data_IF_809202062244
#
_entry.id   IF_809202062244
#
_cell.length_a   1.000
_cell.length_b   1.000
_cell.length_c   1.000
_cell.angle_alpha   90.00
_cell.angle_beta   90.00
_cell.angle_gamma   90.00
#
_symmetry.space_group_name_H-M   'P 1'
#
loop_
_entity.id
_entity.type
_entity.pdbx_description
1 polymer ?
#
# COMPACT_ATOMS: atom_id res chain seq x y z
N UNK A 1 -54.71 -6.81 -21.15
CA UNK A 1 -53.35 -6.38 -20.93
C UNK A 1 -52.37 -6.43 -21.59
N UNK A 2 -51.87 -5.99 -23.01
CA UNK A 2 -51.03 -6.67 -24.01
C UNK A 2 -49.82 -6.73 -23.61
N UNK A 3 -48.78 -7.61 -23.77
CA UNK A 3 -47.40 -7.51 -23.19
C UNK A 3 -46.33 -6.21 -23.98
N UNK A 4 -47.03 -5.69 -25.00
CA UNK A 4 -46.30 -4.78 -25.50
C UNK A 4 -46.32 -2.92 -24.26
N UNK A 5 -47.41 -3.41 -23.70
CA UNK A 5 -47.74 -2.64 -22.40
C UNK A 5 -46.64 -2.69 -21.28
N UNK A 6 -46.69 -3.83 -20.92
CA UNK A 6 -46.09 -4.03 -20.30
C UNK A 6 -44.21 -3.59 -19.78
N UNK A 7 -44.19 -4.41 -21.43
CA UNK A 7 -42.64 -4.11 -21.71
C UNK A 7 -42.16 -2.61 -21.82
N UNK A 8 -42.83 -1.66 -22.55
CA UNK A 8 -42.98 -0.26 -22.30
C UNK A 8 -42.75 0.32 -21.18
N UNK A 9 -43.35 -0.10 -20.31
CA UNK A 9 -43.38 0.27 -18.92
C UNK A 9 -41.77 0.25 -18.37
N UNK A 10 -41.78 -1.15 -18.50
CA UNK A 10 -40.01 -1.87 -17.84
C UNK A 10 -39.35 -0.94 -18.52
N UNK A 11 -38.70 -0.47 -20.12
CA UNK A 11 -37.98 0.28 -20.35
C UNK A 11 -38.02 1.70 -20.54
N UNK A 12 -39.08 2.29 -20.08
CA UNK A 12 -39.17 3.32 -19.18
C UNK A 12 -39.09 3.62 -18.49
N UNK A 13 -38.94 2.31 -17.17
CA UNK A 13 -38.53 2.21 -16.00
C UNK A 13 -37.39 2.30 -15.83
N UNK A 14 -36.97 1.11 -16.36
CA UNK A 14 -35.00 1.28 -16.43
C UNK A 14 -34.49 2.39 -16.99
N UNK A 15 -34.91 2.92 -18.28
CA UNK A 15 -34.09 4.66 -18.33
C UNK A 15 -34.49 5.52 -17.61
N UNK A 16 -35.31 5.47 -16.88
CA UNK A 16 -35.66 6.38 -15.96
C UNK A 16 -34.92 6.31 -14.65
N UNK A 17 -34.35 4.59 -13.93
CA UNK A 17 -33.72 4.43 -13.08
C UNK A 17 -32.35 4.84 -13.80
N UNK A 18 -32.20 4.89 -15.28
CA UNK A 18 -30.45 4.74 -15.58
C UNK A 18 -30.16 6.37 -15.15
N UNK A 19 -31.35 7.15 -15.98
CA UNK A 19 -30.76 8.70 -15.82
C UNK A 19 -31.14 9.10 -14.72
N UNK A 20 -31.92 8.70 -13.56
CA UNK A 20 -31.13 9.12 -12.27
C UNK A 20 -30.25 8.65 -11.92
N UNK A 21 -29.32 7.64 -12.28
CA UNK A 21 -28.32 7.12 -11.58
C UNK A 21 -26.95 8.17 -12.10
N UNK A 22 -27.18 8.28 -13.06
CA UNK A 22 -26.55 9.39 -14.02
C UNK A 22 -26.30 11.20 -13.33
N UNK A 23 -27.44 11.72 -13.25
CA UNK A 23 -27.54 12.76 -12.19
C UNK A 23 -27.38 13.08 -10.48
N UNK A 24 -26.68 11.85 -10.14
CA UNK A 24 -26.39 11.52 -8.84
C UNK A 24 -25.05 11.84 -8.41
N UNK A 25 -23.98 11.39 -9.72
CA UNK A 25 -23.07 10.95 -9.66
C UNK A 25 -22.29 11.77 -9.79
N UNK A 26 -22.27 13.24 -9.48
CA UNK A 26 -21.43 14.72 -10.37
C UNK A 26 -21.17 15.35 -8.65
N UNK A 27 -21.58 14.45 -8.13
CA UNK A 27 -21.47 15.39 -6.55
C UNK A 27 -20.68 14.68 -4.98
N UNK A 28 -21.36 12.93 -5.52
CA UNK A 28 -20.11 12.01 -4.67
C UNK A 28 -19.07 11.07 -5.01
N UNK A 29 -17.85 11.62 -4.69
CA UNK A 29 -17.00 10.80 -5.39
C UNK A 29 -17.51 9.03 -5.00
N UNK A 30 -17.77 8.48 -6.05
CA UNK A 30 -18.48 7.22 -6.36
C UNK A 30 -17.29 6.27 -5.95
N UNK A 31 -17.59 5.63 -4.55
CA UNK A 31 -16.89 5.11 -4.36
C UNK A 31 -16.54 2.81 -5.37
N UNK A 32 -17.41 3.46 -5.76
CA UNK A 32 -17.70 2.34 -6.95
C UNK A 32 -17.30 2.39 -7.80
N UNK A 33 -16.70 3.52 -8.44
CA UNK A 33 -16.13 3.77 -9.76
C UNK A 33 -14.84 4.31 -9.77
N UNK A 34 -14.07 4.01 -10.82
CA UNK A 34 -12.75 4.83 -11.43
C UNK A 34 -12.59 6.62 -10.52
N UNK A 35 -11.84 6.95 -9.86
CA UNK A 35 -12.06 8.40 -9.72
C UNK A 35 -11.42 8.69 -10.90
N UNK A 36 -11.58 10.20 -10.91
CA UNK A 36 -11.45 11.16 -12.27
C UNK A 36 -9.80 11.57 -11.88
N UNK A 37 -9.86 11.84 -10.93
CA UNK A 37 -8.18 12.10 -10.33
C UNK A 37 -8.03 13.72 -10.49
N UNK A 38 -6.49 14.09 -10.66
CA UNK A 38 -6.33 15.47 -10.51
C UNK A 38 -5.00 16.00 -11.46
N UNK A 39 -4.86 15.19 -12.26
CA UNK A 39 -3.81 15.24 -13.46
C UNK A 39 -4.58 15.11 -14.92
N UNK A 40 -4.13 15.74 -16.26
CA UNK A 40 -4.46 14.91 -17.44
C UNK A 40 -4.50 13.91 -17.47
N UNK A 41 -3.27 12.74 -17.48
CA UNK A 41 -3.00 11.18 -17.23
C UNK A 41 -4.86 10.98 -16.48
N UNK A 42 -4.77 10.87 -15.49
CA UNK A 42 -5.71 10.27 -14.90
C UNK A 42 -7.23 10.74 -15.29
N UNK A 43 -7.33 11.95 -15.76
CA UNK A 43 -8.63 12.22 -16.61
C UNK A 43 -8.86 11.59 -17.89
N UNK A 44 -7.50 11.33 -18.90
CA UNK A 44 -7.60 10.18 -20.13
C UNK A 44 -7.56 8.83 -19.68
N UNK A 45 -7.09 8.47 -18.23
CA UNK A 45 -7.55 6.89 -17.48
C UNK A 45 -8.77 6.88 -18.07
N UNK A 46 -9.75 7.76 -16.92
CA UNK A 46 -10.93 7.92 -16.38
C UNK A 46 -11.90 8.17 -17.83
N UNK A 47 -11.91 8.43 -19.03
CA UNK A 47 -12.08 8.35 -19.91
C UNK A 47 -11.90 6.95 -20.86
N UNK A 48 -11.38 6.96 -21.17
CA UNK A 48 -10.68 5.36 -21.28
C UNK A 48 -11.43 4.30 -20.87
N UNK A 49 -11.78 4.08 -19.44
CA UNK A 49 -12.59 3.24 -18.37
C UNK A 49 -13.89 3.60 -18.76
N UNK A 50 -14.45 4.63 -19.07
CA UNK A 50 -15.59 5.16 -19.18
C UNK A 50 -16.12 4.33 -20.39
N UNK A 51 -15.14 4.31 -21.50
CA UNK A 51 -15.80 4.03 -23.03
C UNK A 51 -15.57 2.52 -22.94
N UNK A 52 -15.11 1.79 -22.02
CA UNK A 52 -14.59 0.05 -22.01
C UNK A 52 -16.05 -0.13 -21.19
N UNK A 53 -16.54 0.45 -19.77
CA UNK A 53 -17.01 0.08 -19.44
C UNK A 53 -18.53 0.34 -19.73
N UNK A 54 -18.89 1.30 -21.10
CA UNK A 54 -19.76 1.20 -21.69
C UNK A 54 -20.07 0.22 -22.95
N UNK A 55 -18.80 -0.12 -23.69
CA UNK A 55 -18.73 -1.00 -24.72
C UNK A 55 -19.24 -2.68 -23.53
N UNK A 56 -18.77 -2.81 -22.49
CA UNK A 56 -18.84 -4.03 -21.34
C UNK A 56 -20.04 -4.17 -21.49
N UNK A 57 -20.98 -3.21 -21.11
CA UNK A 57 -22.07 -2.99 -20.38
C UNK A 57 -23.13 -3.16 -21.77
N UNK A 58 -22.72 -3.05 -22.76
CA UNK A 58 -23.53 -3.25 -24.30
C UNK A 58 -23.99 -4.69 -24.39
N UNK A 59 -22.66 -5.23 -24.50
CA UNK A 59 -22.02 -6.87 -24.59
C UNK A 59 -22.89 -7.36 -23.28
N UNK A 60 -22.60 -7.28 -22.29
CA UNK A 60 -23.59 -7.81 -21.60
C UNK A 60 -24.98 -7.56 -21.26
N UNK A 61 -25.37 -6.65 -21.61
CA UNK A 61 -27.14 -6.84 -22.13
C UNK A 61 -27.35 -7.08 -22.76
N UNK A 62 -26.88 -7.37 -24.03
CA UNK A 62 -27.16 -8.21 -25.31
C UNK A 62 -27.29 -9.96 -24.93
N UNK A 63 -25.98 -10.39 -24.40
CA UNK A 63 -25.65 -11.76 -24.14
C UNK A 63 -26.47 -11.87 -22.79
N UNK A 64 -26.91 -11.52 -22.09
CA UNK A 64 -27.81 -11.92 -20.85
C UNK A 64 -29.18 -11.90 -21.05
N UNK A 65 -29.40 -10.71 -21.74
CA UNK A 65 -31.00 -10.64 -22.86
C UNK A 65 -31.07 -12.12 -23.13
N UNK A 66 -30.32 -12.33 -24.38
CA UNK A 66 -30.32 -13.48 -25.37
C UNK A 66 -30.59 -14.67 -24.30
N UNK A 67 -29.56 -14.60 -23.06
CA UNK A 67 -29.76 -16.04 -22.47
C UNK A 67 -31.25 -15.60 -21.78
N UNK A 68 -31.48 -14.66 -21.42
CA UNK A 68 -32.44 -14.68 -20.85
C UNK A 68 -34.03 -14.77 -21.27
N UNK A 69 -33.75 -14.77 -22.34
CA UNK A 69 -35.46 -14.38 -23.43
C UNK A 69 -35.40 -16.00 -23.91
N UNK A 70 -33.94 -16.64 -24.24
CA UNK A 70 -33.46 -18.34 -24.55
C UNK A 70 -34.42 -19.11 -23.53
N UNK A 71 -34.30 -18.97 -22.06
CA UNK A 71 -34.22 -19.66 -20.99
C UNK A 71 -36.15 -19.33 -20.58
N UNK A 72 -36.87 -18.23 -21.23
CA UNK A 72 -38.18 -17.91 -21.15
C UNK A 72 -38.61 -18.44 -22.06
N UNK A 73 -38.14 -18.51 -23.13
CA UNK A 73 -38.92 -19.02 -24.61
C UNK A 73 -38.78 -20.05 -24.89
N UNK A 74 -37.81 -20.38 -24.89
CA UNK A 74 -37.16 -21.97 -25.18
C UNK A 74 -37.35 -23.27 -24.59
N UNK A 75 -38.10 -22.70 -23.41
CA UNK A 75 -37.88 -23.86 -22.10
C UNK A 75 -39.09 -25.47 -22.70
N UNK A 76 -38.70 -26.21 -22.09
CA UNK A 76 -39.27 -28.03 -22.54
C UNK A 76 -40.95 -27.21 -22.73
N UNK A 77 -41.17 -26.61 -21.73
CA UNK A 77 -43.14 -26.53 -21.58
C UNK A 77 -43.58 -25.90 -23.14
N UNK A 78 -42.81 -24.96 -23.35
CA UNK A 78 -43.13 -24.16 -24.82
C UNK A 78 -42.81 -24.53 -25.70
N UNK A 79 -41.33 -25.80 -25.97
CA UNK A 79 -41.49 -26.29 -26.92
C UNK A 79 -40.28 -27.92 -26.59
N UNK A 80 -41.20 -28.57 -26.89
CA UNK A 80 -41.20 -29.60 -26.35
C UNK A 80 -40.06 -30.81 -27.20
N UNK A 81 -40.35 -30.35 -28.64
CA UNK A 81 -39.45 -30.91 -29.28
C UNK A 81 -38.09 -29.78 -29.60
N UNK A 82 -36.62 -30.73 -29.52
CA UNK A 82 -35.69 -29.51 -29.64
C UNK A 82 -35.80 -29.02 -31.13
N UNK A 83 -35.05 -27.78 -31.87
CA UNK A 83 -34.19 -27.67 -33.19
C UNK A 83 -33.25 -28.24 -34.00
N UNK A 84 -33.42 -28.54 -34.87
CA UNK A 84 -32.84 -29.85 -35.35
C UNK A 84 -31.47 -29.23 -36.22
N UNK A 85 -31.49 -27.96 -36.48
CA UNK A 85 -29.91 -26.75 -36.74
C UNK A 85 -28.84 -27.17 -35.65
N UNK A 86 -27.70 -27.38 -36.41
CA UNK A 86 -26.13 -27.97 -35.41
C UNK A 86 -25.28 -26.84 -35.47
N UNK A 87 -25.50 -25.68 -36.54
CA UNK A 87 -24.27 -24.94 -36.95
C UNK A 87 -25.07 -23.70 -38.26
N UNK A 88 -24.44 -22.35 -37.87
CA UNK A 88 -24.69 -21.55 -38.62
C UNK A 88 -23.32 -20.82 -38.74
N UNK A 89 -22.89 -20.87 -39.98
CA UNK A 89 -21.68 -19.83 -40.70
C UNK A 89 -21.48 -18.83 -40.60
N UNK A 90 -23.05 -18.06 -41.12
CA UNK A 90 -23.39 -16.82 -41.09
C UNK A 90 -23.57 -16.06 -39.75
N UNK A 91 -23.55 -17.06 -38.48
CA UNK A 91 -23.29 -16.57 -37.07
C UNK A 91 -21.91 -16.54 -36.26
N UNK A 92 -21.29 -17.62 -36.70
CA UNK A 92 -19.76 -18.01 -36.12
C UNK A 92 -18.95 -16.62 -37.04
N UNK A 93 -19.36 -16.43 -38.41
CA UNK A 93 -18.89 -15.43 -38.87
C UNK A 93 -18.76 -14.00 -38.12
N UNK A 94 -19.94 -14.09 -37.22
CA UNK A 94 -20.56 -12.39 -36.88
C UNK A 94 -19.84 -12.19 -35.59
N UNK A 95 -19.90 -13.52 -35.09
CA UNK A 95 -19.65 -13.29 -33.48
C UNK A 95 -18.26 -13.77 -33.55
N UNK A 96 -17.31 -14.09 -34.48
CA UNK A 96 -15.71 -13.90 -34.61
C UNK A 96 -15.61 -12.38 -35.04
N UNK A 97 -16.38 -11.71 -35.81
CA UNK A 97 -15.71 -10.85 -36.77
C UNK A 97 -16.00 -9.23 -35.91
N UNK A 98 -16.98 -9.79 -35.31
CA UNK A 98 -17.67 -8.11 -34.56
C UNK A 98 -16.90 -8.00 -33.23
N UNK A 99 -16.49 -8.81 -32.29
CA UNK A 99 -15.30 -8.54 -31.22
C UNK A 99 -14.01 -8.77 -31.68
N UNK A 100 -13.48 -8.81 -32.88
CA UNK A 100 -12.28 -8.70 -33.37
C UNK A 100 -12.34 -7.06 -33.48
N UNK A 101 -13.11 -6.69 -34.00
CA UNK A 101 -13.72 -5.33 -34.91
C UNK A 101 -13.59 -3.93 -33.22
N UNK A 102 -14.26 -4.48 -32.19
CA UNK A 102 -14.27 -4.04 -30.76
C UNK A 102 -13.13 -3.75 -30.48
N UNK A 103 -12.11 -5.38 -29.99
CA UNK A 103 -11.61 -5.04 -29.36
C UNK A 103 -10.19 -4.32 -30.32
N UNK A 104 -9.89 -4.16 -31.39
CA UNK A 104 -9.17 -2.89 -32.18
C UNK A 104 -9.76 -1.90 -31.56
N UNK A 105 -10.78 -1.29 -31.95
CA UNK A 105 -11.53 -0.26 -31.04
C UNK A 105 -10.98 -0.09 -29.91
N UNK A 106 -10.77 -0.45 -28.73
CA UNK A 106 -10.36 0.32 -27.31
C UNK A 106 -9.03 -0.16 -27.52
N UNK A 107 -8.32 -1.00 -28.41
CA UNK A 107 -6.43 -1.22 -27.83
C UNK A 107 -6.11 0.06 -28.69
N UNK A 108 -6.63 0.95 -29.55
CA UNK A 108 -5.79 1.84 -30.76
C UNK A 108 -5.82 3.39 -29.22
N UNK A 109 -7.03 3.42 -28.68
CA UNK A 109 -7.01 4.46 -27.76
C UNK A 109 -5.79 4.13 -26.29
N UNK A 110 -5.98 3.03 -26.09
CA UNK A 110 -5.12 2.43 -24.83
C UNK A 110 -4.02 2.70 -25.01
N UNK A 111 -3.76 1.69 -26.51
CA UNK A 111 -2.06 2.18 -27.05
C UNK A 111 -1.63 3.56 -27.17
N UNK A 112 -2.36 4.24 -27.34
CA UNK A 112 -1.83 5.79 -27.63
C UNK A 112 -2.13 6.43 -26.10
N UNK A 113 -2.41 5.95 -24.92
CA UNK A 113 -2.71 6.58 -23.73
C UNK A 113 -1.41 6.44 -23.01
N UNK A 114 -1.07 4.51 -23.20
CA UNK A 114 -0.24 4.21 -22.54
C UNK A 114 1.37 4.48 -22.76
N UNK A 115 1.43 4.94 -23.98
CA UNK A 115 2.61 5.51 -24.63
C UNK A 115 2.73 6.79 -23.79
N UNK A 116 1.75 7.92 -23.85
CA UNK A 116 1.95 9.16 -23.53
C UNK A 116 2.10 8.58 -21.50
N UNK A 117 1.84 7.66 -21.07
CA UNK A 117 1.82 7.34 -19.48
C UNK A 117 3.73 7.24 -19.64
N UNK A 118 4.34 6.34 -20.93
CA UNK A 118 5.47 6.00 -20.87
C UNK A 118 6.24 7.44 -21.18
N UNK A 119 6.25 8.53 -21.53
CA UNK A 119 6.55 9.42 -21.48
C UNK A 119 7.59 10.38 -20.33
N UNK A 120 8.43 10.19 -19.71
CA UNK A 120 9.17 10.31 -18.51
C UNK A 120 10.20 11.96 -19.19
N UNK A 121 10.40 12.22 -20.30
CA UNK A 121 10.78 13.40 -20.89
C UNK A 121 10.51 14.53 -20.58
N UNK A 122 11.32 15.78 -20.63
CA UNK A 122 11.18 17.29 -20.39
C UNK A 122 10.60 17.10 -18.39
N UNK A 123 10.65 16.47 -17.75
CA UNK A 123 10.17 16.70 -16.15
C UNK A 123 11.15 17.54 -15.75
N UNK A 124 10.75 18.39 -15.18
CA UNK A 124 11.45 19.70 -14.74
C UNK A 124 11.78 19.43 -12.77
N UNK A 125 11.66 17.93 -11.68
CA UNK A 125 11.59 17.64 -11.07
C UNK A 125 11.74 16.43 -11.16
N UNK A 126 13.12 15.33 -10.46
CA UNK A 126 12.63 13.87 -10.54
C UNK A 126 13.01 13.67 -9.05
N UNK A 127 11.93 12.83 -8.58
CA UNK A 127 12.03 12.09 -7.20
C UNK A 127 12.42 10.67 -7.30
N UNK A 128 14.01 10.11 -6.41
CA UNK A 128 13.51 9.11 -6.30
C UNK A 128 12.72 8.37 -5.28
N UNK A 129 11.84 7.17 -5.29
CA UNK A 129 11.25 6.76 -4.72
C UNK A 129 12.03 5.25 -4.37
N UNK A 130 11.90 4.83 -3.14
CA UNK A 130 12.48 3.65 -2.66
C UNK A 130 11.49 2.75 -1.35
N UNK A 131 11.13 1.87 -2.30
CA UNK A 131 10.09 1.12 -1.37
C UNK A 131 10.81 0.12 -0.07
N UNK A 132 10.75 0.37 1.17
CA UNK A 132 11.23 -0.93 2.06
C UNK A 132 10.26 -1.46 3.35
N UNK A 133 10.54 -2.28 3.61
CA UNK A 133 9.81 -2.92 4.99
C UNK A 133 9.89 -2.05 6.45
N UNK A 134 9.12 -1.28 6.63
CA UNK A 134 7.20 -0.90 5.81
C UNK A 134 7.37 0.75 5.70
N UNK A 135 7.82 1.33 4.34
CA UNK A 135 7.97 2.83 3.95
C UNK A 135 8.28 3.15 3.11
N UNK A 136 8.94 4.32 2.60
CA UNK A 136 9.05 5.05 1.71
C UNK A 136 10.04 5.88 1.98
N UNK A 137 11.54 5.82 1.34
CA UNK A 137 12.21 6.68 1.26
C UNK A 137 11.80 7.70 -0.44
N UNK A 138 12.26 8.54 0.27
CA UNK A 138 12.06 9.91 -1.12
C UNK A 138 13.25 10.54 -0.88
N UNK A 139 13.45 10.72 -2.15
CA UNK A 139 15.07 11.36 -2.57
C UNK A 139 14.86 12.57 -3.70
N UNK A 140 14.87 13.71 -3.67
CA UNK A 140 15.06 14.95 -4.74
C UNK A 140 16.14 15.24 -5.09
N UNK A 141 16.43 14.41 -6.15
CA UNK A 141 17.38 14.17 -7.38
C UNK A 141 18.26 15.70 -7.49
N UNK A 142 19.59 16.14 -7.70
CA UNK A 142 19.80 16.60 -7.44
C UNK A 142 19.59 17.96 -6.39
N UNK A 143 19.34 17.81 -5.35
CA UNK A 143 18.54 19.03 -4.63
C UNK A 143 19.08 18.60 -3.09
N UNK A 144 19.79 17.10 -2.73
CA UNK A 144 20.31 17.08 -1.66
C UNK A 144 19.34 16.90 -0.70
N UNK A 145 18.16 16.53 -0.81
CA UNK A 145 17.14 16.15 0.16
C UNK A 145 16.35 14.65 0.21
N UNK A 146 16.32 14.54 1.05
CA UNK A 146 16.39 12.94 1.41
C UNK A 146 15.11 13.16 2.97
N UNK A 147 14.30 12.08 3.14
CA UNK A 147 13.70 11.45 3.95
C UNK A 147 13.03 10.74 3.59
N UNK A 148 12.38 9.84 4.74
CA UNK A 148 11.79 8.35 5.10
C UNK A 148 10.41 9.06 5.77
N UNK A 149 9.07 8.33 5.05
CA UNK A 149 7.97 8.40 5.18
C UNK A 149 7.10 7.12 5.51
N UNK A 150 6.65 7.16 6.66
CA UNK A 150 6.42 6.18 7.47
C UNK A 150 4.84 5.97 7.97
N UNK A 151 3.74 5.20 8.28
CA UNK A 151 2.70 5.40 8.86
C UNK A 151 2.79 6.39 10.02
N UNK A 152 1.95 7.11 10.41
CA UNK A 152 1.89 8.14 11.59
C UNK A 152 2.04 7.33 12.47
N UNK A 153 2.66 8.04 13.97
CA UNK A 153 2.95 7.34 15.15
C UNK A 153 0.98 6.85 15.49
N UNK A 154 0.55 8.16 15.60
CA UNK A 154 -0.76 8.31 15.88
C UNK A 154 -1.88 6.72 15.82
N UNK A 155 -1.67 6.82 14.29
CA UNK A 155 -2.18 5.33 13.50
C UNK A 155 -1.80 4.40 13.99
N UNK A 156 -0.50 4.21 14.36
CA UNK A 156 0.76 3.01 14.46
C UNK A 156 0.67 2.79 15.78
N UNK A 157 0.44 3.42 16.97
CA UNK A 157 0.09 3.09 18.06
C UNK A 157 -1.35 2.58 18.01
N UNK A 158 -2.39 3.57 17.84
CA UNK A 158 -3.85 2.63 17.16
C UNK A 158 -4.04 1.78 16.76
N UNK A 159 -2.86 1.16 15.77
CA UNK A 159 -3.24 -0.59 15.22
C UNK A 159 -2.87 -1.54 16.50
N UNK A 160 -1.64 -0.91 17.07
CA UNK A 160 -1.21 -2.14 18.06
C UNK A 160 -1.87 -2.10 19.22
N UNK A 161 -2.64 -1.40 19.44
CA UNK A 161 -4.04 -1.42 20.56
C UNK A 161 -5.15 -1.57 20.23
N UNK A 162 -5.22 -1.47 18.60
CA UNK A 162 -6.72 -1.83 18.18
C UNK A 162 -7.87 -3.12 18.32
N UNK A 163 -7.05 -3.76 19.12
CA UNK A 163 -7.88 -5.03 19.39
C UNK A 163 -8.98 -4.66 20.80
N UNK A 164 -8.84 -3.45 21.55
CA UNK A 164 -9.87 -2.73 22.49
C UNK A 164 -9.93 -1.37 21.81
N UNK A 165 -9.95 -1.23 21.06
CA UNK A 165 -11.09 0.02 20.05
C UNK A 165 -12.04 -0.25 20.00
N UNK A 166 -13.29 0.68 19.43
CA UNK A 166 -13.99 0.31 19.16
C UNK A 166 -13.90 1.49 17.34
N UNK A 167 -14.49 0.93 16.29
CA UNK A 167 -14.61 1.47 14.89
C UNK A 167 -14.26 3.30 14.90
N UNK A 168 -15.78 3.65 15.96
CA UNK A 168 -15.49 5.07 16.13
C UNK A 168 -14.22 5.69 16.47
N UNK A 169 -14.19 4.78 17.65
CA UNK A 169 -12.75 5.38 17.77
C UNK A 169 -11.40 5.66 17.39
N UNK A 170 -11.33 4.37 16.68
CA UNK A 170 -10.60 4.33 15.43
C UNK A 170 -10.85 5.11 14.53
N UNK A 171 -11.79 5.70 14.26
CA UNK A 171 -12.40 6.86 13.11
C UNK A 171 -11.84 8.24 13.61
N UNK A 172 -11.34 8.18 14.78
CA UNK A 172 -10.95 9.68 15.15
C UNK A 172 -9.42 9.88 15.09
N UNK A 173 -8.57 8.90 14.79
CA UNK A 173 -7.61 8.67 14.78
C UNK A 173 -6.96 9.77 14.03
N UNK A 174 -5.32 10.53 13.72
CA UNK A 174 -5.06 11.25 13.09
C UNK A 174 -5.99 12.57 12.28
N UNK A 175 -7.00 12.81 13.22
CA UNK A 175 -7.87 13.60 12.61
C UNK A 175 -9.18 12.82 11.37
N UNK A 176 -9.42 11.37 12.05
CA UNK A 176 -10.15 10.79 10.47
C UNK A 176 -9.17 10.05 9.63
N UNK A 177 -8.16 10.24 9.39
CA UNK A 177 -7.09 9.51 8.17
C UNK A 177 -6.40 8.64 9.23
N UNK A 178 -7.10 7.55 9.67
CA UNK A 178 -6.09 6.39 10.50
C UNK A 178 -5.96 5.63 9.18
N UNK A 179 -4.74 4.83 9.41
CA UNK A 179 -4.20 4.24 8.59
C UNK A 179 -3.51 4.98 7.23
N UNK A 180 -4.19 5.93 6.84
CA UNK A 180 -3.75 6.84 5.75
C UNK A 180 -2.37 7.92 5.40
N UNK A 181 -2.54 8.36 7.02
CA UNK A 181 -1.33 9.52 7.42
C UNK A 181 -0.37 9.40 7.33
N UNK A 182 1.02 9.72 7.11
CA UNK A 182 2.20 9.85 6.66
C UNK A 182 3.27 10.46 8.22
N UNK A 183 4.05 10.21 8.57
CA UNK A 183 5.00 11.25 9.19
C UNK A 183 5.93 12.32 8.57
N UNK A 184 6.04 12.06 7.54
CA UNK A 184 6.49 13.11 6.31
C UNK A 184 6.01 12.74 5.09
N UNK A 185 4.87 13.51 4.45
CA UNK A 185 4.60 13.19 3.21
C UNK A 185 5.63 14.00 1.57
N UNK A 186 4.96 13.48 0.89
CA UNK A 186 5.80 13.97 -0.10
C UNK A 186 5.56 14.91 -1.02
N UNK A 187 6.37 16.12 -0.89
CA UNK A 187 5.77 17.31 -1.28
C UNK A 187 6.24 17.30 -2.78
N UNK A 188 5.56 17.98 -3.44
CA UNK A 188 5.46 18.30 -5.21
C UNK A 188 4.93 19.40 -5.56
N UNK A 189 5.09 20.15 -6.46
CA UNK A 189 4.75 21.22 -7.01
C UNK A 189 3.76 20.85 -8.17
N UNK A 190 2.76 21.73 -8.26
CA UNK A 190 1.63 21.76 -9.04
C UNK A 190 2.15 22.72 -10.51
N UNK A 191 1.31 22.21 -11.43
CA UNK A 191 1.99 22.69 -12.74
C UNK A 191 3.32 22.33 -13.20
N UNK A 192 4.03 21.56 -12.31
CA UNK A 192 5.38 20.91 -13.08
C UNK A 192 5.33 19.57 -13.75
N UNK A 193 6.31 19.07 -14.36
CA UNK A 193 5.82 17.47 -15.08
C UNK A 193 7.40 17.14 -13.97
N UNK A 194 6.77 16.32 -12.81
CA UNK A 194 7.77 15.64 -12.01
C UNK A 194 7.84 14.09 -12.48
N UNK A 195 9.09 13.22 -12.72
CA UNK A 195 9.32 12.07 -12.93
C UNK A 195 10.12 11.17 -11.32
N UNK A 196 9.40 10.16 -11.53
CA UNK A 196 9.35 9.15 -10.31
C UNK A 196 10.83 8.13 -10.88
N UNK A 197 12.11 7.75 -10.09
CA UNK A 197 12.67 6.76 -10.57
C UNK A 197 12.03 6.05 -8.99
N UNK A 198 11.74 4.89 -9.43
CA UNK A 198 11.06 3.86 -8.46
C UNK A 198 11.35 2.02 -8.53
N UNK A 199 12.47 2.84 -7.56
CA UNK A 199 12.77 0.97 -7.41
C UNK A 199 12.78 0.40 -5.67
N UNK A 200 13.11 -0.54 -5.11
CA UNK A 200 12.69 -1.35 -3.57
C UNK A 200 14.27 -1.63 -2.89
N UNK A 201 14.62 -1.46 -1.75
CA UNK A 201 15.68 -1.99 -1.01
C UNK A 201 15.69 -3.38 -0.41
N UNK A 202 14.45 -4.09 -0.30
CA UNK A 202 14.35 -5.41 0.24
C UNK A 202 14.09 -6.25 -0.70
N UNK A 203 12.28 -6.23 -0.68
CA UNK A 203 11.54 -6.82 -1.63
C UNK A 203 10.72 -6.19 -2.50
N UNK A 204 9.65 -6.60 -3.37
CA UNK A 204 8.87 -5.63 -4.48
C UNK A 204 7.49 -5.22 -3.37
N UNK A 205 7.61 -4.27 -3.79
CA UNK A 205 6.77 -2.90 -3.08
C UNK A 205 5.86 -2.77 -4.69
N UNK A 206 4.61 -1.87 -4.50
CA UNK A 206 4.21 -0.83 -5.57
C UNK A 206 4.48 0.27 -5.21
N UNK A 207 4.26 1.21 -5.67
CA UNK A 207 3.73 2.88 -5.45
C UNK A 207 2.64 2.92 -6.42
N UNK A 208 1.41 3.15 -5.46
CA UNK A 208 0.44 3.09 -6.06
C UNK A 208 -0.39 4.78 -5.20
N UNK A 209 -0.69 5.58 -6.25
CA UNK A 209 -1.56 6.88 -5.85
C UNK A 209 -2.48 7.49 -6.93
N UNK A 210 -4.00 6.93 -6.67
CA UNK A 210 -4.80 6.72 -7.54
C UNK A 210 -5.43 7.71 -8.24
N UNK A 211 -5.61 9.00 -7.37
CA UNK A 211 -5.19 10.24 -7.87
C UNK A 211 -4.74 10.88 -9.10
N UNK A 212 -3.23 10.37 -8.99
CA UNK A 212 -2.25 10.96 -9.78
C UNK A 212 -2.27 10.21 -10.86
N UNK A 213 -3.20 9.10 -11.22
CA UNK A 213 -2.68 7.85 -12.02
C UNK A 213 -1.69 7.23 -12.36
N UNK A 214 -0.85 6.77 -11.35
CA UNK A 214 0.82 6.73 -11.26
C UNK A 214 0.26 5.23 -10.37
N UNK A 215 0.72 4.26 -10.62
CA UNK A 215 1.20 2.79 -10.21
C UNK A 215 2.21 2.20 -11.09
N UNK A 216 3.23 1.52 -9.83
CA UNK A 216 4.12 1.01 -10.77
C UNK A 216 4.88 0.79 -9.56
N UNK A 217 5.51 -0.59 -9.98
CA UNK A 217 6.30 -1.59 -9.05
C UNK A 217 7.65 -1.16 -8.59
N UNK A 218 8.06 -1.45 -7.26
CA UNK A 218 9.22 -1.13 -6.62
C UNK A 218 9.70 -2.09 -6.74
N UNK A 219 11.23 -2.57 -7.65
CA UNK A 219 11.77 -3.67 -7.63
C UNK A 219 13.00 -3.55 -7.27
N UNK A 220 13.75 -4.73 -6.09
CA UNK A 220 15.14 -4.57 -5.62
C UNK A 220 15.74 -4.67 -7.06
N UNK A 221 16.97 -3.74 -7.03
CA UNK A 221 18.06 -3.96 -8.30
C UNK A 221 17.49 -3.36 -9.68
N UNK A 222 16.14 -2.81 -9.85
CA UNK A 222 15.71 -2.52 -11.33
C UNK A 222 15.00 -1.16 -10.85
N UNK A 223 14.95 0.28 -11.56
CA UNK A 223 14.33 0.94 -11.82
C UNK A 223 13.59 1.46 -12.84
N UNK A 224 12.56 1.37 -12.04
CA UNK A 224 10.82 1.62 -12.68
C UNK A 224 11.01 2.94 -13.15
N UNK A 225 10.41 3.67 -14.12
CA UNK A 225 9.89 5.01 -14.34
C UNK A 225 8.20 5.28 -14.50
N UNK A 226 8.52 6.46 -13.90
CA UNK A 226 6.64 7.03 -14.18
C UNK A 226 6.92 8.74 -13.96
N UNK A 227 5.58 9.86 -14.14
CA UNK A 227 5.45 10.99 -14.56
C UNK A 227 4.39 11.42 -13.86
N UNK A 228 4.26 12.11 -13.42
CA UNK A 228 2.69 13.11 -12.99
C UNK A 228 3.14 14.69 -13.57
N UNK A 229 1.87 15.45 -13.88
CA UNK A 229 1.74 16.67 -13.69
C UNK A 229 0.15 17.07 -12.54
N UNK A 230 0.59 17.82 -11.39
CA UNK A 230 -0.45 17.53 -10.90
C UNK A 230 -1.18 19.33 -11.17
N UNK A 231 -2.31 19.18 -11.43
CA UNK A 231 -3.25 20.47 -11.75
C UNK A 231 -3.31 21.73 -10.67
N UNK A 232 -3.49 20.87 -9.76
CA UNK A 232 -4.50 21.79 -8.25
C UNK A 232 -3.79 20.89 -7.70
N UNK A 233 -3.58 21.90 -6.24
CA UNK A 233 -3.39 22.08 -5.27
C UNK A 233 -3.69 21.06 -4.42
N UNK A 234 -3.59 20.40 -3.22
CA UNK A 234 -4.01 19.27 -2.51
C UNK A 234 -3.24 18.07 -1.60
N UNK A 235 -4.22 17.22 -0.82
CA UNK A 235 -3.51 15.93 -0.13
C UNK A 235 -3.82 14.59 -1.14
N UNK A 236 -3.21 14.06 -1.65
CA UNK A 236 -3.74 13.01 -2.30
C UNK A 236 -2.95 11.56 -1.38
N UNK A 237 -3.62 10.85 -0.90
CA UNK A 237 -3.17 9.33 -1.17
C UNK A 237 -3.36 8.15 -1.11
N UNK A 238 -2.34 7.46 -1.23
CA UNK A 238 -2.04 6.00 -1.85
C UNK A 238 -1.55 5.11 -1.34
N UNK A 239 -1.30 3.69 -1.34
CA UNK A 239 -1.29 2.32 -0.69
C UNK A 239 0.07 1.64 -1.51
N UNK A 240 0.74 1.05 -0.80
CA UNK A 240 1.58 -0.23 -1.04
C UNK A 240 0.44 -1.19 -2.36
N UNK A 241 1.07 -1.28 -3.74
CA UNK A 241 -0.09 -2.07 -4.03
C UNK A 241 0.67 -3.95 -4.66
N UNK A 242 1.16 -4.27 -3.89
CA UNK A 242 2.64 -5.20 -3.97
C UNK A 242 2.66 -5.89 -2.90
N UNK A 243 2.21 -7.09 -2.56
CA UNK A 243 2.37 -7.59 -1.44
C UNK A 243 3.78 -7.77 -1.15
N UNK A 244 4.16 -7.22 0.28
CA UNK A 244 5.85 -6.94 0.97
C UNK A 244 5.88 -7.70 1.90
N UNK A 245 5.13 -8.06 2.46
CA UNK A 245 5.15 -9.14 4.03
C UNK A 245 3.79 -8.45 5.21
N UNK A 246 4.24 -8.86 6.70
CA UNK A 246 3.41 -8.59 7.48
C UNK A 246 2.76 -7.12 7.58
N UNK A 247 3.59 -6.26 6.92
CA UNK A 247 2.81 -4.76 7.32
C UNK A 247 2.34 -3.98 6.10
N UNK A 248 2.27 -4.70 4.94
CA UNK A 248 2.07 -4.29 3.53
C UNK A 248 0.56 -3.11 3.53
N UNK A 249 -0.32 -3.67 4.25
CA UNK A 249 -1.14 -2.54 4.43
C UNK A 249 -0.67 -1.14 5.48
N UNK A 250 -0.19 -1.34 5.87
CA UNK A 250 0.93 -0.02 6.84
C UNK A 250 1.98 0.76 7.02
N UNK A 251 1.67 0.99 5.39
CA UNK A 251 2.68 2.04 4.77
C UNK A 251 1.95 2.52 3.79
N UNK A 252 1.65 3.51 4.13
CA UNK A 252 0.61 4.43 3.01
C UNK A 252 1.52 5.74 2.57
N UNK A 253 0.93 6.15 2.05
CA UNK A 253 1.62 6.92 0.44
C UNK A 253 0.40 8.53 1.13
N UNK A 254 1.32 9.80 1.21
CA UNK A 254 0.58 11.14 0.89
C UNK A 254 1.32 11.53 0.58
N UNK A 255 0.93 12.08 -0.93
CA UNK A 255 1.43 13.39 -1.59
C UNK A 255 0.94 14.27 -0.90
N UNK A 256 1.56 15.84 -0.95
CA UNK A 256 0.89 17.04 -0.63
C UNK A 256 1.78 18.35 -1.88
N UNK A 257 0.45 17.98 -2.72
CA UNK A 257 0.85 19.41 -3.55
C UNK A 257 0.22 20.40 -3.73
N UNK A 258 1.42 21.49 -3.72
CA UNK A 258 1.59 23.10 -3.17
C UNK A 258 1.70 23.62 -4.42
N UNK A 259 1.55 25.04 -4.42
CA UNK A 259 1.86 26.33 -5.83
C UNK A 259 3.40 26.06 -5.55
N UNK A 260 3.83 26.19 -6.86
CA UNK A 260 5.52 25.68 -7.46
C UNK A 260 6.28 26.95 -6.48
N UNK A 261 5.52 28.18 -6.16
CA UNK A 261 6.39 29.22 -5.51
C UNK A 261 6.80 28.59 -3.87
N UNK A 262 5.67 28.04 -3.32
CA UNK A 262 5.58 27.15 -2.17
C UNK A 262 6.28 26.28 -2.10
N UNK A 263 6.70 25.58 -2.95
CA UNK A 263 7.69 24.30 -3.10
C UNK A 263 9.16 24.44 -3.22
N UNK A 264 9.21 25.60 -3.89
CA UNK A 264 10.12 25.89 -3.66
C UNK A 264 10.99 26.75 -2.91
N UNK A 265 10.11 27.74 -1.84
CA UNK A 265 10.30 27.89 -0.80
C UNK A 265 10.42 26.93 0.59
N UNK A 266 10.00 25.66 0.52
CA UNK A 266 9.97 24.62 1.16
C UNK A 266 11.44 23.54 0.84
N UNK A 267 11.70 23.40 -0.34
CA UNK A 267 12.93 22.83 -0.87
C UNK A 267 13.77 23.80 -0.71
N UNK A 268 14.22 24.92 -0.42
CA UNK A 268 14.99 25.61 0.30
C UNK A 268 15.42 25.54 1.64
N UNK A 269 14.58 25.49 2.42
CA UNK A 269 14.37 24.97 3.71
C UNK A 269 14.82 23.98 3.84
N UNK A 270 14.59 23.15 3.24
CA UNK A 270 14.70 21.60 3.72
C UNK A 270 16.52 21.24 3.50
N UNK A 271 17.27 21.97 2.57
CA UNK A 271 18.64 22.23 1.71
C UNK A 271 19.12 22.21 3.09
N UNK A 272 18.94 23.34 4.37
CA UNK A 272 19.86 23.55 5.42
C UNK A 272 20.01 22.46 6.22
N UNK A 273 19.18 21.64 6.26
CA UNK A 273 19.65 20.00 7.25
C UNK A 273 20.36 19.18 6.70
N UNK A 274 21.72 19.13 7.03
CA UNK A 274 22.58 18.23 6.50
C UNK A 274 22.28 17.04 6.99
N UNK A 275 21.78 15.98 5.92
CA UNK A 275 21.85 14.66 6.59
C UNK A 275 23.51 14.23 6.00
N UNK A 276 24.00 13.13 6.51
CA UNK A 276 25.09 12.70 6.72
C UNK A 276 25.12 11.93 5.51
N UNK A 277 25.60 11.51 4.48
CA UNK A 277 25.58 10.59 3.60
C UNK A 277 26.19 9.76 4.21
N UNK A 278 24.78 8.15 4.05
CA UNK A 278 25.60 7.06 4.09
C UNK A 278 26.24 6.82 3.21
N UNK A 279 26.90 5.92 3.33
CA UNK A 279 28.59 5.22 2.17
C UNK A 279 27.86 4.16 1.64
N UNK A 280 27.76 3.83 0.41
CA UNK A 280 27.54 2.51 -0.51
C UNK A 280 27.99 1.35 0.40
N UNK A 281 26.90 0.53 0.66
CA UNK A 281 27.27 -0.93 1.23
C UNK A 281 26.94 -1.47 0.09
N UNK A 282 28.14 -2.64 0.21
CA UNK A 282 28.53 -3.18 -1.06
C UNK A 282 27.02 -4.67 -0.65
N UNK A 283 26.37 -5.05 -1.55
CA UNK A 283 25.40 -6.23 -1.44
C UNK A 283 25.83 -7.44 -1.84
N UNK A 284 26.61 -8.56 -1.27
CA UNK A 284 26.65 -9.88 -1.31
C UNK A 284 25.05 -10.88 -1.47
N UNK A 285 24.96 -11.07 -2.40
CA UNK A 285 23.58 -12.31 -2.88
C UNK A 285 23.54 -13.01 -1.57
N UNK A 286 22.86 -13.79 -0.75
CA UNK A 286 22.22 -14.80 -0.46
C UNK A 286 20.77 -15.55 -0.94
N UNK A 287 21.20 -16.67 -1.17
CA UNK A 287 19.98 -17.10 -1.81
C UNK A 287 18.57 -17.79 -0.83
N UNK A 288 17.21 -17.63 -1.18
CA UNK A 288 16.19 -17.46 -0.64
C UNK A 288 15.86 -19.00 0.13
N UNK A 289 15.81 -19.21 1.58
CA UNK A 289 15.35 -20.01 2.12
C UNK A 289 13.85 -20.12 2.25
N UNK A 290 13.23 -21.24 2.39
CA UNK A 290 11.64 -21.41 2.36
C UNK A 290 10.86 -21.22 3.56
N UNK A 291 10.05 -20.70 3.75
CA UNK A 291 9.21 -19.85 5.19
C UNK A 291 8.39 -20.97 5.53
N UNK A 292 8.59 -21.77 6.70
CA UNK A 292 7.36 -22.38 7.33
C UNK A 292 5.97 -21.89 7.69
N UNK A 293 4.84 -22.21 7.45
CA UNK A 293 3.71 -21.88 8.01
C UNK A 293 3.52 -21.94 9.15
N UNK A 294 3.33 -20.54 9.79
CA UNK A 294 2.66 -20.31 10.86
C UNK A 294 1.21 -20.67 11.59
N UNK A 295 1.03 -21.88 12.76
CA UNK A 295 0.09 -21.80 12.74
C UNK A 295 -0.92 -20.99 13.67
N UNK A 296 -2.32 -20.94 13.96
CA UNK A 296 -3.30 -20.54 15.09
C UNK A 296 -3.04 -20.76 16.15
N UNK A 297 -2.59 -19.89 17.15
CA UNK A 297 -2.93 -20.26 18.20
C UNK A 297 -3.35 -19.23 19.21
N UNK A 298 -5.22 -20.04 20.35
CA UNK A 298 -5.98 -19.85 20.61
C UNK A 298 -4.90 -18.71 21.81
N UNK A 299 -5.69 -17.92 22.52
CA UNK A 299 -5.21 -16.73 24.02
C UNK A 299 -4.99 -17.96 24.63
N UNK A 300 -4.53 -17.18 25.83
CA UNK A 300 -3.46 -18.32 26.85
C UNK A 300 -3.98 -17.50 28.32
N UNK A 301 -4.88 -18.07 29.06
CA UNK A 301 -5.23 -17.96 30.63
C UNK A 301 -3.54 -17.43 31.35
N UNK A 302 -3.76 -16.97 32.37
CA UNK A 302 -2.75 -16.19 33.01
C UNK A 302 -2.21 -17.40 33.78
N UNK A 303 -0.58 -16.78 33.59
CA UNK A 303 0.58 -18.25 34.28
C UNK A 303 1.06 -17.94 35.57
N UNK A 304 1.74 -19.01 35.90
CA UNK A 304 2.05 -19.05 37.43
C UNK A 304 3.29 -18.07 36.95
N UNK A 305 4.48 -17.63 37.99
CA UNK A 305 5.46 -17.58 37.65
C UNK A 305 6.71 -18.13 37.26
N UNK A 306 7.26 -17.83 35.97
CA UNK A 306 8.04 -18.29 35.21
C UNK A 306 9.72 -18.82 35.41
N UNK A 307 9.68 -19.61 35.07
CA UNK A 307 11.20 -20.52 35.47
C UNK A 307 12.26 -19.41 34.70
N UNK A 308 12.83 -18.56 35.31
CA UNK A 308 14.46 -18.62 35.22
C UNK A 308 15.07 -18.81 34.00
N UNK A 309 15.14 -17.97 32.73
CA UNK A 309 15.86 -19.05 31.41
C UNK A 309 16.99 -18.71 31.27
N UNK A 310 18.24 -19.84 30.74
CA UNK A 310 19.26 -19.65 30.76
C UNK A 310 19.51 -18.22 29.54
N UNK A 311 21.05 -17.66 29.69
CA UNK A 311 21.57 -17.00 28.56
C UNK A 311 21.59 -17.58 26.87
N UNK A 312 21.65 -18.67 27.18
CA UNK A 312 21.68 -19.38 25.57
C UNK A 312 20.24 -19.71 25.09
N UNK A 313 19.17 -19.92 26.06
CA UNK A 313 17.71 -20.13 25.76
C UNK A 313 17.36 -18.63 25.46
N UNK A 314 17.39 -17.41 26.09
CA UNK A 314 17.18 -16.32 26.03
C UNK A 314 18.05 -15.68 24.92
N UNK A 315 18.84 -15.72 24.13
CA UNK A 315 19.46 -15.59 22.78
C UNK A 315 19.15 -16.20 21.65
N UNK A 316 18.45 -17.73 22.09
CA UNK A 316 18.24 -17.99 20.94
C UNK A 316 16.62 -17.94 20.55
N UNK A 317 16.26 -17.71 21.91
CA UNK A 317 14.60 -16.58 21.63
C UNK A 317 14.63 -15.62 21.05
N UNK A 318 15.54 -15.07 21.92
CA UNK A 318 16.07 -13.09 21.39
C UNK A 318 16.17 -12.85 19.75
N UNK A 319 16.94 -13.69 19.35
CA UNK A 319 16.81 -13.57 18.20
C UNK A 319 16.08 -13.61 17.42
N UNK A 320 14.72 -14.86 16.89
CA UNK A 320 13.62 -14.94 16.67
C UNK A 320 12.46 -13.95 17.10
N UNK A 321 12.47 -12.84 17.76
CA UNK A 321 11.88 -11.97 18.64
C UNK A 321 12.41 -11.06 17.85
N UNK A 322 13.55 -10.70 18.11
CA UNK A 322 14.15 -9.91 17.17
C UNK A 322 14.20 -9.47 15.37
N UNK A 323 14.14 -11.07 14.89
CA UNK A 323 14.38 -10.89 13.28
C UNK A 323 12.74 -10.64 13.00
N UNK A 324 11.74 -10.78 13.79
CA UNK A 324 10.24 -10.85 13.52
C UNK A 324 10.12 -9.24 13.93
N UNK A 325 10.08 -8.38 14.97
CA UNK A 325 10.01 -7.04 15.15
C UNK A 325 11.22 -5.73 15.55
N UNK A 326 11.89 -5.98 15.10
CA UNK A 326 13.02 -5.13 15.77
C UNK A 326 13.89 -5.03 14.24
N UNK A 327 14.46 -6.13 13.41
CA UNK A 327 15.48 -6.34 11.92
C UNK A 327 15.23 -4.90 11.24
N UNK A 328 13.74 -4.98 11.34
CA UNK A 328 13.05 -4.16 9.86
C UNK A 328 14.02 -2.82 10.08
N UNK A 329 13.65 -2.18 11.48
CA UNK A 329 14.47 -0.70 11.82
C UNK A 329 16.00 -0.71 12.09
N UNK A 330 16.30 -1.49 12.96
CA UNK A 330 17.66 -1.86 13.77
C UNK A 330 18.48 -2.94 12.44
N UNK A 331 18.09 -3.17 11.25
CA UNK A 331 18.58 -4.31 10.27
C UNK A 331 19.30 -5.34 11.30
N UNK A 332 19.45 -6.78 10.40
CA UNK A 332 19.92 -8.00 11.63
C UNK A 332 21.21 -7.68 12.42
N UNK A 333 22.28 -7.09 11.53
CA UNK A 333 23.45 -6.81 12.53
C UNK A 333 23.19 -5.55 13.19
N UNK A 334 22.11 -5.24 13.58
CA UNK A 334 22.03 -4.12 14.93
C UNK A 334 22.38 -2.51 14.54
N UNK A 335 22.81 -2.53 12.80
CA UNK A 335 23.49 -0.96 13.02
C UNK A 335 22.43 0.12 12.44
N UNK A 336 21.24 -0.30 12.59
CA UNK A 336 20.29 0.74 12.53
C UNK A 336 20.22 1.15 10.85
N UNK A 337 19.64 2.22 10.70
CA UNK A 337 19.80 3.26 9.22
C UNK A 337 19.81 4.73 9.85
N UNK A 338 20.72 5.44 10.54
CA UNK A 338 20.73 6.86 11.17
C UNK A 338 20.00 7.74 9.89
N UNK A 339 19.40 8.83 10.10
CA UNK A 339 19.19 9.21 11.63
C UNK A 339 18.07 8.57 11.81
N UNK A 340 17.39 8.05 11.32
CA UNK A 340 15.96 7.82 11.90
C UNK A 340 16.04 6.43 12.80
N UNK A 341 16.63 5.42 12.19
CA UNK A 341 16.71 4.27 13.14
C UNK A 341 18.15 4.17 13.67
N UNK A 342 18.22 4.56 15.18
CA UNK A 342 19.85 4.31 15.77
C UNK A 342 20.72 2.82 15.86
N UNK A 343 22.04 2.92 15.67
CA UNK A 343 22.23 1.93 15.65
C UNK A 343 21.94 1.27 17.31
N UNK A 344 22.06 -0.14 17.47
CA UNK A 344 22.45 -0.50 18.63
C UNK A 344 23.66 -1.31 18.84
N UNK A 345 24.18 -1.12 17.95
CA UNK A 345 25.83 -1.93 18.21
C UNK A 345 26.49 -0.62 18.85
N UNK A 346 27.07 -1.04 20.06
CA UNK A 346 27.74 0.08 21.28
C UNK A 346 26.55 1.07 21.46
N UNK A 347 25.41 0.90 21.51
CA UNK A 347 24.59 2.03 21.61
C UNK A 347 24.46 1.96 23.54
N UNK A 348 24.20 3.31 24.22
CA UNK A 348 24.35 3.44 25.26
C UNK A 348 23.28 2.71 26.38
N UNK A 349 21.92 2.93 25.58
CA UNK A 349 21.19 2.72 26.14
C UNK A 349 21.06 1.36 26.11
N UNK A 350 21.34 0.27 25.27
CA UNK A 350 21.33 -0.95 24.79
C UNK A 350 22.90 -1.62 25.95
N UNK A 351 23.57 -0.85 25.67
CA UNK A 351 25.00 -1.62 26.82
C UNK A 351 24.70 -0.79 28.28
N UNK A 352 23.91 0.30 28.60
CA UNK A 352 23.19 0.93 29.96
C UNK A 352 22.26 0.46 30.83
N UNK A 353 21.82 0.57 31.59
CA UNK A 353 20.66 0.46 32.72
C UNK A 353 19.86 -0.45 31.76
N UNK A 354 19.41 -1.64 32.67
CA UNK A 354 18.58 -2.57 32.02
C UNK A 354 16.82 -2.15 31.85
N UNK A 355 16.63 -1.71 33.09
CA UNK A 355 15.68 -1.00 33.31
C UNK A 355 14.95 0.02 31.98
N UNK A 356 15.92 1.09 31.90
CA UNK A 356 15.85 1.90 31.04
C UNK A 356 15.38 1.45 29.52
N UNK A 357 16.39 0.61 28.89
CA UNK A 357 16.25 -0.28 27.79
C UNK A 357 14.73 -0.66 27.86
N UNK A 358 14.74 -1.53 28.86
CA UNK A 358 12.99 -2.37 29.33
C UNK A 358 11.94 -1.38 28.72
N UNK A 359 11.92 -0.37 29.68
CA UNK A 359 11.07 0.88 29.83
C UNK A 359 10.83 1.68 28.05
N UNK A 360 11.95 1.83 27.65
CA UNK A 360 11.71 2.42 26.02
C UNK A 360 11.54 1.38 25.18
N UNK A 361 11.59 0.24 25.33
CA UNK A 361 11.04 -1.27 24.82
C UNK A 361 9.37 -1.31 24.62
N UNK A 362 9.00 -0.89 25.77
CA UNK A 362 7.65 -1.15 26.03
C UNK A 362 7.13 0.00 25.78
N UNK A 363 7.34 1.31 26.23
CA UNK A 363 6.57 2.66 25.88
C UNK A 363 6.89 3.26 24.29
N UNK A 364 8.17 2.60 24.15
CA UNK A 364 8.64 3.52 22.29
C UNK A 364 9.11 4.92 22.93
N UNK A 365 9.86 5.12 21.57
CA UNK A 365 10.44 6.80 22.00
C UNK A 365 10.74 6.92 20.47
N UNK A 366 9.95 8.05 20.31
CA UNK A 366 9.93 8.96 18.67
C UNK A 366 9.56 8.02 17.46
N UNK A 367 10.19 7.41 16.62
CA UNK A 367 9.64 6.61 15.58
C UNK A 367 10.05 5.08 16.22
N UNK A 368 10.40 4.82 17.18
CA UNK A 368 10.40 3.01 17.55
C UNK A 368 8.78 3.18 18.50
N UNK A 369 8.06 2.10 17.73
CA UNK A 369 6.68 1.81 18.47
C UNK A 369 6.83 1.23 20.14
N UNK A 370 5.91 1.21 20.76
CA UNK A 370 5.93 0.78 21.93
C UNK A 370 5.17 -0.85 21.82
N UNK A 371 6.42 -1.45 22.71
CA UNK A 371 5.77 -3.46 22.56
C UNK A 371 5.23 -4.22 23.17
N UNK A 372 4.34 -3.25 24.19
CA UNK A 372 3.78 -3.72 25.26
C UNK A 372 2.54 -4.88 24.71
N UNK A 373 2.26 -5.25 23.38
CA UNK A 373 1.97 -6.83 23.51
C UNK A 373 2.67 -7.48 22.91
N UNK A 374 4.03 -7.65 23.12
CA UNK A 374 4.96 -8.60 23.70
C UNK A 374 4.84 -9.42 24.98
N UNK A 375 4.96 -10.58 24.97
CA UNK A 375 4.92 -11.17 26.58
C UNK A 375 6.32 -10.51 27.24
N UNK A 376 6.14 -11.26 28.47
CA UNK A 376 7.48 -10.67 29.12
C UNK A 376 8.64 -11.40 28.92
N UNK A 377 8.54 -12.82 28.44
CA UNK A 377 9.50 -13.69 28.72
C UNK A 377 10.09 -13.18 26.82
N UNK A 378 8.80 -12.34 25.85
CA UNK A 378 9.53 -12.20 24.65
C UNK A 378 10.59 -11.39 24.97
N UNK A 379 10.27 -10.16 25.81
CA UNK A 379 10.55 -8.95 25.92
C UNK A 379 12.05 -8.90 26.19
N UNK A 380 12.14 -10.05 27.51
CA UNK A 380 13.27 -10.23 27.88
C UNK A 380 13.83 -11.22 27.07
N UNK A 381 13.60 -12.29 26.31
CA UNK A 381 14.47 -13.08 25.57
C UNK A 381 15.32 -11.86 23.97
N UNK A 382 14.50 -10.81 23.96
CA UNK A 382 14.80 -9.52 22.72
C UNK A 382 15.54 -8.75 23.55
N UNK A 383 15.66 -8.51 24.93
CA UNK A 383 16.45 -7.34 25.16
C UNK A 383 17.90 -8.06 25.66
N UNK A 384 17.85 -9.51 25.90
CA UNK A 384 18.91 -9.98 26.39
C UNK A 384 19.75 -10.37 25.04
N UNK A 385 19.10 -10.62 24.08
CA UNK A 385 20.22 -10.39 22.08
C UNK A 385 20.50 -9.05 21.76
N UNK A 386 19.19 -8.00 21.82
CA UNK A 386 20.29 -7.17 21.65
C UNK A 386 21.51 -6.91 22.96
N UNK A 387 21.41 -7.36 23.88
CA UNK A 387 22.60 -6.45 24.75
C UNK A 387 23.33 -7.68 24.67
N UNK A 388 23.48 -8.43 24.30
CA UNK A 388 24.66 -9.94 23.81
C UNK A 388 25.26 -9.84 22.62
N UNK A 389 24.04 -9.06 21.73
CA UNK A 389 24.80 -8.96 20.21
C UNK A 389 26.02 -8.36 19.93
N UNK A 390 26.48 -8.21 18.31
CA UNK A 390 27.08 -7.40 18.13
C UNK A 390 28.55 -6.75 18.76
N UNK A 391 28.57 -7.70 19.86
CA UNK A 391 29.78 -6.82 20.51
C UNK A 391 29.53 -6.53 21.83
N UNK A 392 27.98 -6.01 22.31
CA UNK A 392 27.76 -5.35 23.11
C UNK A 392 28.19 -6.31 24.25
N UNK A 393 27.72 -5.62 25.79
CA UNK A 393 28.26 -6.12 26.63
C UNK A 393 27.15 -5.72 28.08
N UNK A 394 25.92 -5.91 27.82
CA UNK A 394 25.21 -5.30 28.61
C UNK A 394 24.78 -7.10 29.12
N UNK A 395 24.10 -6.36 30.88
CA UNK A 395 23.29 -7.23 31.39
C UNK A 395 22.25 -8.32 30.65
N UNK A 396 21.81 -9.56 31.05
CA UNK A 396 21.01 -10.41 30.97
C UNK A 396 19.77 -9.86 31.42
N UNK A 397 18.47 -9.71 30.71
CA UNK A 397 17.23 -9.49 31.29
C UNK A 397 16.25 -10.73 31.45
N UNK A 398 15.51 -10.65 32.85
CA UNK A 398 14.47 -11.83 32.72
C UNK A 398 13.00 -11.77 32.53
N UNK A 399 12.09 -12.21 32.66
CA UNK A 399 10.83 -11.94 32.57
C UNK A 399 10.34 -11.14 33.35
N UNK A 400 10.95 -11.92 34.90
CA UNK A 400 10.77 -11.05 36.10
C UNK A 400 11.07 -9.46 36.18
N UNK A 401 12.37 -9.42 35.22
CA UNK A 401 12.07 -7.79 35.49
C UNK A 401 11.68 -6.98 34.62
N UNK A 402 11.24 -7.66 33.58
CA UNK A 402 10.33 -6.96 32.08
C UNK A 402 8.76 -6.56 33.23
N UNK A 403 8.14 -8.07 33.84
CA UNK A 403 6.98 -8.03 34.21
C UNK A 403 6.90 -6.71 35.69
N UNK A 404 8.06 -6.67 36.73
CA UNK A 404 8.12 -5.36 37.84
C UNK A 404 8.22 -3.86 36.58
N UNK A 405 7.82 -4.03 35.33
CA UNK A 405 8.02 -2.53 35.38
C UNK A 405 6.78 -2.15 33.92
N UNK A 406 5.64 -3.16 34.01
CA UNK A 406 4.49 -3.60 33.29
C UNK A 406 3.61 -2.46 33.95
#
# INVERSE_FOLDING_TARGET
MSMSKWMRSLAAVAAGTFASAVAHAETARSEYNLPVGVTEISAEVHWLHMLILGVVTVIGVLVFGAMIYSIINHRRSKHPKPADFHESVAVEIAWTIIPFFVLIAMAVPAAGLLIKMEDTRDAELTVKVTGFQWGWKYEYVGHGVEFVSMLSAESNAARQLGANKTIEELAKVDGGNYLWNVNNPLVLPTGRKVRFLITAQDVIHAWWVHDLAVKKDAIPGYINEAWTKIEQPGRFHGVCAELCGRDHGFMPIVVQAVPAAEFDGWLAGKKGVEVAAAAPVAVTAAAPAALPVVSTAKPAEAAAPAKALSRDELMTAGKKVYDGNCAACHQAAGTGLPPNFPSLVGSKVVNGDAKAHVLQTLNGKGLMPPFKNLKDEEIAAVLTYQRQSWGNKGSVVQAADVAALR
#
